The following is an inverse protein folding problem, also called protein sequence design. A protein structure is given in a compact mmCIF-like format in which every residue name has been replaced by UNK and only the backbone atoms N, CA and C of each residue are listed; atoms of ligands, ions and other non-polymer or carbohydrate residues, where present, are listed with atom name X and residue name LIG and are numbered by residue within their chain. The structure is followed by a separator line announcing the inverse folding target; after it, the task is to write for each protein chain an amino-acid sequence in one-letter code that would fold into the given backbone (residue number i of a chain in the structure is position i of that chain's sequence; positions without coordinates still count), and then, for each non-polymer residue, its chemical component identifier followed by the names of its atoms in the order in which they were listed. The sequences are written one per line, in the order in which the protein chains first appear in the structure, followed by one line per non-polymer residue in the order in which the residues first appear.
data_IF_992609434572
#
_entry.id   IF_992609434572
#
_cell.length_a   1.000
_cell.length_b   1.000
_cell.length_c   1.000
_cell.angle_alpha   90.00
_cell.angle_beta   90.00
_cell.angle_gamma   90.00
#
_symmetry.space_group_name_H-M   'P 1'
#
loop_
_entity.id
_entity.type
_entity.pdbx_description
1 polymer ?
#
# COMPACT_ATOMS: atom_id res chain seq x y z
N UNK A 1 25.06 -13.72 20.76
CA UNK A 1 24.56 -13.99 19.23
C UNK A 1 25.11 -13.25 18.13
N UNK A 2 25.92 -14.25 17.01
CA UNK A 2 26.33 -14.02 16.08
C UNK A 2 25.99 -13.41 15.15
N UNK A 3 26.42 -12.11 14.55
CA UNK A 3 26.24 -11.40 13.07
C UNK A 3 26.24 -12.23 12.67
N UNK A 4 24.92 -12.08 11.69
CA UNK A 4 24.35 -13.05 10.38
C UNK A 4 25.41 -12.18 9.67
N UNK A 5 26.42 -13.17 8.85
CA UNK A 5 27.49 -12.72 7.81
C UNK A 5 26.19 -12.30 6.47
N UNK A 6 25.99 -11.29 6.51
CA UNK A 6 25.74 -10.65 5.61
C UNK A 6 26.47 -10.58 4.19
N UNK A 7 26.37 -11.59 3.70
CA UNK A 7 26.70 -12.30 2.64
C UNK A 7 26.61 -11.27 1.15
N UNK A 8 27.73 -10.52 0.62
CA UNK A 8 27.02 -9.72 -0.14
C UNK A 8 26.93 -10.82 -1.89
N UNK A 9 25.74 -11.13 -1.67
CA UNK A 9 25.38 -11.95 -2.94
C UNK A 9 25.04 -10.77 -3.84
N UNK A 10 25.37 -10.50 -4.92
CA UNK A 10 25.12 -9.81 -6.20
C UNK A 10 23.41 -9.64 -6.19
N UNK A 11 22.75 -8.24 -5.39
CA UNK A 11 21.33 -8.24 -5.66
C UNK A 11 20.95 -7.61 -7.28
N UNK A 12 22.09 -7.51 -8.22
CA UNK A 12 21.99 -6.95 -9.19
C UNK A 12 21.32 -7.92 -10.33
N UNK A 13 21.01 -9.24 -9.73
CA UNK A 13 20.24 -10.47 -10.67
C UNK A 13 18.61 -10.36 -10.05
N UNK A 14 18.12 -9.63 -9.09
CA UNK A 14 16.71 -9.99 -8.58
C UNK A 14 16.20 -8.80 -9.98
N UNK A 15 15.06 -9.53 -10.53
CA UNK A 15 14.18 -9.63 -11.28
C UNK A 15 13.52 -7.70 -10.65
N UNK A 16 13.74 -6.94 -10.97
CA UNK A 16 12.90 -6.12 -10.92
C UNK A 16 11.47 -5.88 -11.49
N UNK A 17 10.26 -6.05 -10.58
CA UNK A 17 9.09 -6.18 -10.82
C UNK A 17 8.73 -4.34 -11.48
N UNK A 18 7.98 -4.28 -12.05
CA UNK A 18 7.41 -3.29 -11.89
C UNK A 18 6.02 -3.23 -12.06
N UNK A 19 5.56 -2.57 -11.20
CA UNK A 19 3.80 -2.76 -10.24
C UNK A 19 3.32 -1.42 -11.45
N UNK A 20 2.17 -1.75 -11.80
CA UNK A 20 1.01 -1.06 -12.37
C UNK A 20 0.13 -0.03 -11.36
N UNK A 21 -0.40 1.01 -11.65
CA UNK A 21 -1.52 1.74 -10.94
C UNK A 21 -2.31 1.08 -10.87
N UNK A 22 -2.92 1.01 -9.61
CA UNK A 22 -4.35 0.07 -9.26
C UNK A 22 -5.53 1.07 -9.12
N UNK A 23 -6.51 1.16 -9.72
CA UNK A 23 -7.21 2.25 -9.76
C UNK A 23 -8.59 1.00 -9.24
N UNK A 24 -9.09 1.98 -7.92
CA UNK A 24 -10.48 1.38 -7.86
C UNK A 24 -11.17 0.99 -8.29
N UNK A 25 -12.18 -0.33 -7.76
CA UNK A 25 -13.36 -0.96 -8.81
C UNK A 25 -14.05 -1.01 -7.17
N UNK A 26 -15.12 -0.29 -7.77
CA UNK A 26 -16.61 -0.40 -6.72
C UNK A 26 -17.21 -1.42 -7.00
N UNK A 27 -16.79 -2.54 -8.24
CA UNK A 27 -17.89 -3.60 -8.44
C UNK A 27 -16.86 -4.33 -7.76
N UNK A 28 -15.87 -4.42 -7.67
CA UNK A 28 -15.20 -5.87 -6.57
C UNK A 28 -14.57 -5.00 -5.13
N UNK A 29 -15.31 -3.86 -4.48
CA UNK A 29 -15.39 -3.45 -3.74
C UNK A 29 -16.34 -4.35 -2.62
N UNK A 30 -16.33 -4.77 -1.38
CA UNK A 30 -17.05 -4.94 -0.57
C UNK A 30 -17.34 -3.75 0.50
N UNK A 31 -18.43 -4.09 1.10
CA UNK A 31 -18.90 -3.64 2.50
C UNK A 31 -17.97 -3.12 3.47
N UNK A 32 -17.27 -3.33 3.36
CA UNK A 32 -16.00 -2.77 4.23
C UNK A 32 -15.15 -1.74 3.80
N UNK A 33 -14.88 -2.69 2.33
CA UNK A 33 -13.98 -1.05 1.99
C UNK A 33 -14.85 -0.36 1.60
N UNK A 34 -16.07 0.09 1.38
CA UNK A 34 -17.36 1.37 0.76
C UNK A 34 -16.95 1.85 2.22
N UNK A 35 -17.01 1.02 3.05
CA UNK A 35 -17.30 2.11 4.91
C UNK A 35 -15.80 2.63 5.19
N UNK A 36 -14.82 1.82 5.24
CA UNK A 36 -13.29 2.83 5.21
C UNK A 36 -13.20 3.77 4.25
N UNK A 37 -13.70 3.80 2.65
CA UNK A 37 -13.82 5.13 2.08
C UNK A 37 -14.70 6.44 2.75
N UNK A 38 -15.73 5.70 3.07
CA UNK A 38 -16.71 6.89 3.82
C UNK A 38 -16.16 7.52 5.00
N UNK A 39 -15.54 6.90 5.85
CA UNK A 39 -14.93 7.04 7.25
C UNK A 39 -13.74 8.17 6.80
N UNK A 40 -12.85 7.66 5.73
CA UNK A 40 -11.76 8.20 4.83
C UNK A 40 -11.87 9.86 4.86
N UNK A 41 -13.14 9.53 4.05
CA UNK A 41 -13.46 10.90 3.43
C UNK A 41 -13.80 12.33 4.46
N UNK A 42 -14.52 11.63 5.38
CA UNK A 42 -15.02 12.42 6.52
C UNK A 42 -13.86 13.27 7.21
N UNK A 43 -13.17 11.77 7.33
CA UNK A 43 -11.98 12.72 8.42
C UNK A 43 -11.31 13.70 7.78
N UNK A 44 -10.76 13.23 6.09
CA UNK A 44 -10.11 14.88 5.12
C UNK A 44 -11.24 15.82 5.26
N UNK A 45 -12.14 15.43 5.73
CA UNK A 45 -13.27 16.99 5.44
C UNK A 45 -13.68 17.29 7.01
N UNK A 46 -13.11 16.72 7.79
CA UNK A 46 -12.97 17.34 8.78
C UNK A 46 -11.31 18.40 9.39
N UNK A 47 -9.73 17.68 8.97
CA UNK A 47 -9.14 17.84 8.83
C UNK A 47 -8.96 19.44 8.07
N UNK A 48 -9.73 19.66 6.68
CA UNK A 48 -9.67 20.38 5.78
C UNK A 48 -10.32 21.72 6.79
N UNK A 49 -11.37 21.56 7.30
CA UNK A 49 -12.22 22.72 8.54
C UNK A 49 -11.31 22.96 9.39
N UNK A 50 -10.32 22.39 10.01
CA UNK A 50 -9.48 22.85 11.07
C UNK A 50 -9.13 24.20 10.81
#
# INVERSE_FOLDING_TARGET
MTEQEFKEGSFSHLPIGKNEDVEFSAELADADDIEAQKRAAAADARAEKA
#
